data_IF_177697958911
#
_entry.id   IF_177697958911
#
_cell.length_a   1.000
_cell.length_b   1.000
_cell.length_c   1.000
_cell.angle_alpha   90.00
_cell.angle_beta   90.00
_cell.angle_gamma   90.00
#
_symmetry.space_group_name_H-M   'P 1'
#
loop_
_entity.id
_entity.type
_entity.pdbx_description
1 polymer ?
#
# COMPACT_ATOMS: atom_id res chain seq x y z
N UNK A 1 -10.24 1.50 -29.75
CA UNK A 1 -10.58 2.41 -28.25
C UNK A 1 -11.63 3.16 -28.93
N UNK A 2 -13.10 3.25 -28.19
CA UNK A 2 -14.14 3.47 -27.97
C UNK A 2 -14.57 4.74 -27.84
N UNK A 3 -15.18 5.73 -28.18
CA UNK A 3 -16.01 6.78 -28.00
C UNK A 3 -17.34 6.85 -27.88
N UNK A 4 -18.30 7.59 -27.07
CA UNK A 4 -19.08 7.52 -26.61
C UNK A 4 -20.25 7.90 -27.68
N UNK A 5 -21.31 7.56 -28.68
CA UNK A 5 -21.99 8.73 -29.41
C UNK A 5 -22.92 9.54 -28.86
N UNK A 6 -22.77 9.98 -27.78
CA UNK A 6 -24.04 10.92 -26.87
C UNK A 6 -22.81 12.23 -26.82
N UNK A 7 -21.26 12.10 -27.15
CA UNK A 7 -20.46 13.32 -26.17
C UNK A 7 -19.29 13.22 -26.78
N UNK A 8 -18.51 12.44 -27.45
CA UNK A 8 -17.66 11.91 -27.95
C UNK A 8 -16.56 11.73 -27.29
N UNK A 9 -16.47 11.56 -25.99
CA UNK A 9 -15.95 10.99 -24.78
C UNK A 9 -15.17 9.47 -25.30
N UNK A 10 -13.64 9.39 -24.54
CA UNK A 10 -13.71 8.31 -24.87
C UNK A 10 -14.03 6.98 -23.57
N UNK A 11 -14.59 5.77 -24.09
CA UNK A 11 -15.23 4.83 -22.92
C UNK A 11 -14.49 4.46 -21.91
N UNK A 12 -15.07 4.42 -20.85
CA UNK A 12 -14.04 3.26 -19.74
C UNK A 12 -14.04 1.62 -19.32
N UNK A 13 -13.30 0.96 -19.69
CA UNK A 13 -13.93 -0.54 -19.15
C UNK A 13 -14.08 -0.37 -17.96
N UNK A 14 -15.17 -1.15 -17.50
CA UNK A 14 -15.83 -1.40 -15.92
C UNK A 14 -15.61 -2.93 -16.10
N UNK A 15 -15.51 -3.99 -14.80
CA UNK A 15 -15.83 -5.03 -14.66
C UNK A 15 -16.57 -5.13 -13.70
N UNK A 16 -17.27 -5.47 -13.79
CA UNK A 16 -18.53 -6.39 -12.65
C UNK A 16 -18.25 -7.66 -11.63
N UNK A 17 -17.74 -7.44 -10.50
CA UNK A 17 -17.29 -8.77 -9.64
C UNK A 17 -18.60 -10.01 -10.10
N UNK A 18 -18.11 -10.82 -10.54
CA UNK A 18 -18.81 -12.31 -10.87
C UNK A 18 -19.82 -12.49 -12.48
N UNK A 19 -19.76 -11.26 -12.83
CA UNK A 19 -20.08 -11.21 -14.51
C UNK A 19 -18.85 -11.29 -15.65
N UNK A 20 -18.60 -12.09 -16.42
CA UNK A 20 -17.81 -12.27 -17.56
C UNK A 20 -17.67 -10.92 -18.45
N UNK A 21 -18.81 -10.29 -18.69
CA UNK A 21 -18.91 -9.14 -19.61
C UNK A 21 -18.41 -8.21 -19.47
N UNK A 22 -17.55 -7.12 -19.95
CA UNK A 22 -17.26 -5.84 -19.56
C UNK A 22 -18.23 -5.12 -20.32
N UNK A 23 -18.40 -3.80 -19.52
CA UNK A 23 -18.93 -3.01 -19.48
C UNK A 23 -18.18 -1.49 -20.17
N UNK A 24 -18.74 -0.85 -20.80
CA UNK A 24 -17.85 0.72 -21.45
C UNK A 24 -18.79 1.43 -20.91
N UNK A 25 -17.94 2.38 -19.84
CA UNK A 25 -18.95 3.41 -19.07
C UNK A 25 -18.52 4.43 -19.80
N UNK A 26 -19.41 5.57 -20.05
CA UNK A 26 -18.57 6.96 -20.21
C UNK A 26 -18.83 7.84 -19.07
N UNK A 27 -17.90 8.43 -18.44
CA UNK A 27 -17.60 8.67 -17.88
C UNK A 27 -18.31 10.73 -17.66
N UNK A 28 -18.67 11.03 -18.87
CA UNK A 28 -18.93 12.62 -19.12
C UNK A 28 -20.65 12.63 -19.11
N UNK A 29 -20.98 11.70 -19.63
CA UNK A 29 -22.47 11.35 -19.73
C UNK A 29 -23.38 10.13 -18.94
N UNK A 30 -22.58 9.16 -18.67
CA UNK A 30 -23.24 8.38 -18.33
C UNK A 30 -23.40 6.98 -19.69
N UNK A 31 -23.20 7.04 -19.87
CA UNK A 31 -23.45 6.24 -21.03
C UNK A 31 -23.13 4.73 -20.72
N UNK A 32 -23.46 3.99 -20.76
CA UNK A 32 -23.37 2.35 -20.70
C UNK A 32 -23.13 1.43 -21.76
N UNK A 33 -22.58 0.86 -22.36
CA UNK A 33 -22.44 -0.77 -23.07
C UNK A 33 -21.61 -2.46 -23.11
N UNK A 34 -22.42 -2.97 -22.92
CA UNK A 34 -21.69 -4.12 -22.97
C UNK A 34 -21.31 -4.69 -23.89
N UNK A 35 -19.82 -5.25 -23.47
CA UNK A 35 -19.47 -5.61 -24.95
C UNK A 35 -18.76 -7.08 -24.50
N UNK A 36 -18.91 -8.36 -25.20
CA UNK A 36 -18.61 -9.31 -24.62
C UNK A 36 -17.19 -9.77 -25.35
N UNK A 37 -16.21 -8.94 -25.85
CA UNK A 37 -14.79 -8.89 -26.14
C UNK A 37 -14.43 -8.29 -25.26
N UNK A 38 -13.25 -8.12 -24.80
CA UNK A 38 -12.51 -7.17 -23.71
C UNK A 38 -11.97 -6.33 -24.59
N UNK A 39 -12.26 -4.62 -24.17
CA UNK A 39 -11.54 -3.72 -25.38
C UNK A 39 -9.53 -4.07 -24.93
N UNK A 40 -9.21 -4.03 -26.15
CA UNK A 40 -7.41 -3.94 -26.30
C UNK A 40 -6.35 -2.70 -25.41
N UNK A 41 -7.65 -1.69 -25.27
CA UNK A 41 -6.79 -0.56 -24.38
C UNK A 41 -7.12 -0.93 -23.10
N UNK A 42 -5.67 -0.55 -22.40
CA UNK A 42 -6.06 -0.54 -20.56
C UNK A 42 -5.76 1.23 -20.51
N UNK A 43 -6.35 1.16 -19.08
CA UNK A 43 -6.78 2.49 -18.38
C UNK A 43 -5.39 2.21 -17.13
N UNK A 44 -4.11 2.83 -17.84
CA UNK A 44 -2.86 2.74 -16.81
C UNK A 44 -3.11 3.72 -15.41
N UNK A 45 -2.98 4.48 -14.19
CA UNK A 45 -2.86 5.61 -13.79
C UNK A 45 -1.55 5.62 -12.94
N UNK A 46 -0.40 6.40 -13.88
CA UNK A 46 0.86 6.31 -13.49
C UNK A 46 0.83 7.03 -11.86
N UNK A 47 0.95 6.98 -10.79
CA UNK A 47 1.38 8.11 -9.52
C UNK A 47 2.57 8.12 -9.84
N UNK A 48 2.78 9.89 -9.89
CA UNK A 48 4.53 9.96 -9.79
C UNK A 48 4.48 9.97 -8.20
N UNK A 49 5.30 9.80 -7.48
CA UNK A 49 5.96 9.77 -6.02
C UNK A 49 7.20 11.57 -6.12
N UNK A 50 6.73 12.27 -4.98
CA UNK A 50 7.53 13.30 -5.05
C UNK A 50 9.03 12.70 -4.07
N UNK A 51 9.92 13.53 -4.29
CA UNK A 51 10.92 13.07 -3.04
C UNK A 51 10.74 13.39 -1.71
N UNK A 52 9.64 14.33 -1.65
CA UNK A 52 9.09 14.49 -0.24
C UNK A 52 7.94 13.37 0.42
N UNK A 53 7.65 12.48 -0.47
CA UNK A 53 7.13 11.22 -0.07
C UNK A 53 7.95 10.21 0.40
N UNK A 54 9.49 10.73 0.67
CA UNK A 54 10.82 9.75 1.44
C UNK A 54 11.00 9.53 2.51
N UNK A 55 10.85 8.78 3.12
CA UNK A 55 11.50 8.36 4.75
C UNK A 55 12.80 8.34 4.39
N UNK A 56 13.43 9.05 5.20
CA UNK A 56 14.91 8.47 5.01
C UNK A 56 15.43 8.40 6.29
N UNK A 57 15.56 6.81 6.65
CA UNK A 57 16.12 5.58 7.62
C UNK A 57 17.43 6.12 7.99
N UNK A 58 17.70 7.17 9.02
CA UNK A 58 19.26 7.65 9.38
C UNK A 58 19.55 6.74 10.59
N UNK A 59 20.21 5.87 10.32
CA UNK A 59 21.43 4.84 11.31
C UNK A 59 22.08 5.90 11.78
N UNK A 60 21.84 5.96 12.95
CA UNK A 60 22.96 6.11 14.42
C UNK A 60 23.77 5.32 14.72
N UNK A 61 25.18 5.00 14.38
CA UNK A 61 26.03 4.11 15.44
C UNK A 61 25.70 4.40 16.68
N UNK A 62 24.55 3.95 16.98
CA UNK A 62 24.18 3.51 18.80
C UNK A 62 25.05 2.84 19.38
N UNK A 63 26.16 2.97 19.80
CA UNK A 63 26.85 1.84 21.04
C UNK A 63 26.20 1.23 21.56
N UNK A 64 25.17 0.91 21.51
CA UNK A 64 24.12 0.09 22.05
C UNK A 64 24.47 -1.21 22.09
N UNK A 65 25.28 -1.63 20.82
CA UNK A 65 25.35 -3.22 20.25
C UNK A 65 27.16 -3.23 20.87
N UNK A 66 27.29 -2.44 21.73
CA UNK A 66 28.50 -3.28 22.98
C UNK A 66 28.23 -4.52 23.23
N UNK A 67 29.08 -5.55 22.98
CA UNK A 67 28.74 -6.91 22.66
C UNK A 67 28.81 -8.16 23.89
N UNK A 68 27.57 -7.00 25.02
CA UNK A 68 27.53 -7.71 26.47
C UNK A 68 27.49 -9.13 26.66
N UNK A 69 28.49 -9.46 27.39
CA UNK A 69 28.77 -10.88 27.41
C UNK A 69 27.57 -11.94 27.85
N UNK A 70 27.10 -12.81 28.06
CA UNK A 70 25.99 -13.95 28.19
C UNK A 70 26.28 -13.70 29.67
N UNK A 71 26.73 -13.62 30.16
CA UNK A 71 26.88 -13.70 32.27
C UNK A 71 26.34 -11.65 32.11
N UNK A 72 26.88 -10.86 31.70
CA UNK A 72 26.16 -9.75 31.92
C UNK A 72 25.25 -9.28 31.79
N UNK A 73 24.69 -9.99 30.55
CA UNK A 73 23.26 -9.79 29.95
C UNK A 73 22.13 -10.68 31.04
N UNK A 74 22.54 -11.85 31.63
CA UNK A 74 21.91 -12.48 32.69
C UNK A 74 22.06 -12.14 33.88
N UNK A 75 23.10 -10.98 34.62
CA UNK A 75 22.74 -10.16 35.83
C UNK A 75 22.05 -8.87 35.17
N UNK A 76 21.61 -8.20 34.30
CA UNK A 76 20.62 -6.96 34.13
C UNK A 76 19.32 -7.62 33.74
N UNK A 77 19.01 -8.91 33.48
CA UNK A 77 18.21 -9.56 33.49
C UNK A 77 17.06 -9.33 34.90
N UNK A 78 18.30 -10.31 35.59
CA UNK A 78 18.01 -10.54 37.32
C UNK A 78 17.81 -9.35 38.12
N UNK A 79 18.63 -8.27 37.75
CA UNK A 79 18.73 -6.91 38.60
C UNK A 79 17.23 -5.99 37.70
N UNK A 80 16.62 -6.28 36.74
CA UNK A 80 15.41 -6.00 36.40
C UNK A 80 13.99 -6.82 37.06
N UNK A 81 14.04 -8.19 37.44
CA UNK A 81 13.32 -8.86 37.61
C UNK A 81 13.09 -8.47 39.26
N UNK A 82 14.97 -8.24 40.23
CA UNK A 82 14.46 -7.51 41.65
C UNK A 82 13.57 -6.22 41.53
N UNK A 83 14.33 -5.35 40.99
CA UNK A 83 13.54 -4.26 41.06
C UNK A 83 11.59 -3.92 41.10
N UNK A 84 11.04 -4.79 39.68
CA UNK A 84 9.71 -5.05 39.93
C UNK A 84 9.04 -5.87 40.97
N UNK A 85 10.26 -6.59 41.37
CA UNK A 85 9.84 -7.09 42.65
C UNK A 85 9.39 -6.76 44.22
N UNK A 86 10.03 -5.44 44.26
CA UNK A 86 10.23 -4.97 45.50
C UNK A 86 9.72 -3.25 45.18
N UNK A 87 8.82 -3.67 43.79
CA UNK A 87 8.23 -2.16 43.88
C UNK A 87 6.61 -2.62 44.09
N UNK A 88 6.77 -4.20 43.88
CA UNK A 88 5.19 -4.61 44.15
C UNK A 88 5.24 -5.09 45.38
N UNK A 89 5.93 -4.62 46.68
CA UNK A 89 5.80 -5.01 48.26
C UNK A 89 5.70 -3.48 48.95
#
# INVERSE_FOLDING_TARGET
MEFCDKCGALMFPRKEEGKKTITLVCRECGNEKSVRSPPEYKVEHRIKHSPREKIIIVEEDTKRDEEMTEDERRERRKEILEHYQSEDD
#
